data_IF_898490627329
#
_entry.id   IF_898490627329
#
_cell.length_a   1.000
_cell.length_b   1.000
_cell.length_c   1.000
_cell.angle_alpha   90.00
_cell.angle_beta   90.00
_cell.angle_gamma   90.00
#
_symmetry.space_group_name_H-M   'P 1'
#
loop_
_entity.id
_entity.type
_entity.pdbx_description
1 polymer ?
#
# COMPACT_ATOMS: atom_id res chain seq x y z
N UNK A 1 11.94 40.50 71.99
CA UNK A 1 11.37 41.60 73.31
C UNK A 1 9.93 41.82 72.48
N UNK A 2 8.77 42.13 72.94
CA UNK A 2 7.47 41.99 72.64
C UNK A 2 6.76 42.39 71.20
N UNK A 3 4.98 42.43 71.60
CA UNK A 3 4.44 43.03 70.83
C UNK A 3 3.55 42.52 69.68
N UNK A 4 2.75 41.90 69.98
CA UNK A 4 0.91 41.71 70.39
C UNK A 4 0.36 42.63 69.90
N UNK A 5 -0.64 42.38 68.54
CA UNK A 5 -1.93 43.32 68.37
C UNK A 5 -2.48 41.96 67.34
N UNK A 6 -3.90 41.23 67.93
CA UNK A 6 -4.97 41.62 68.19
C UNK A 6 -5.71 42.40 67.08
N UNK A 7 -6.32 41.96 66.21
CA UNK A 7 -7.83 42.19 65.74
C UNK A 7 -8.78 40.58 65.64
N UNK A 8 -9.58 41.03 66.40
CA UNK A 8 -10.92 40.11 66.50
C UNK A 8 -11.94 40.14 65.45
N UNK A 9 -12.69 39.53 65.24
CA UNK A 9 -14.15 39.12 64.96
C UNK A 9 -14.50 39.67 63.06
N UNK A 10 -14.91 38.81 62.48
CA UNK A 10 -16.26 38.72 61.84
C UNK A 10 -16.66 38.00 61.24
N UNK A 11 -17.84 37.27 62.36
CA UNK A 11 -19.05 36.20 61.85
C UNK A 11 -19.01 36.60 60.49
N UNK A 12 -19.32 35.56 59.15
CA UNK A 12 -20.14 35.42 58.87
C UNK A 12 -20.24 33.98 58.45
N UNK A 13 -21.43 33.03 58.42
CA UNK A 13 -21.92 31.89 57.97
C UNK A 13 -22.22 31.96 56.44
N UNK A 14 -21.68 31.72 55.55
CA UNK A 14 -22.83 31.34 54.57
C UNK A 14 -22.79 29.83 54.09
N UNK A 15 -23.78 28.90 54.34
CA UNK A 15 -24.62 28.20 53.98
C UNK A 15 -24.51 28.40 52.44
N UNK A 16 -23.68 27.39 51.37
CA UNK A 16 -24.15 27.38 49.87
C UNK A 16 -23.84 26.10 49.91
N UNK A 17 -24.89 25.83 49.04
CA UNK A 17 -25.32 24.01 48.37
C UNK A 17 -23.61 23.37 47.82
N UNK A 18 -23.61 22.46 48.15
CA UNK A 18 -22.66 21.51 48.32
C UNK A 18 -23.16 20.75 46.42
N UNK A 19 -22.99 21.74 45.50
CA UNK A 19 -23.36 21.31 44.21
C UNK A 19 -22.04 20.39 43.91
N UNK A 20 -22.65 18.86 43.87
CA UNK A 20 -21.88 17.67 43.41
C UNK A 20 -22.02 17.88 41.81
N UNK A 21 -20.59 18.78 41.48
CA UNK A 21 -20.25 19.00 40.03
C UNK A 21 -19.45 17.41 39.73
N UNK A 22 -20.86 16.60 38.71
CA UNK A 22 -20.22 15.58 38.17
C UNK A 22 -19.35 16.26 37.10
N UNK A 23 -18.22 16.63 37.35
CA UNK A 23 -17.04 16.44 36.16
C UNK A 23 -16.87 14.81 35.44
N UNK A 24 -18.28 15.29 34.57
CA UNK A 24 -18.17 14.01 32.85
C UNK A 24 -16.59 14.49 32.80
N UNK A 25 -15.47 13.76 33.41
CA UNK A 25 -14.39 13.59 32.41
C UNK A 25 -14.79 12.55 31.21
N UNK A 26 -14.79 13.04 30.05
CA UNK A 26 -14.75 13.24 28.74
C UNK A 26 -13.50 12.03 28.65
N UNK A 27 -13.06 10.78 29.13
CA UNK A 27 -12.52 9.86 28.82
C UNK A 27 -12.90 9.96 26.92
N UNK A 28 -11.93 10.61 26.46
CA UNK A 28 -11.39 10.63 25.32
C UNK A 28 -10.70 9.55 25.06
N UNK A 29 -11.32 8.14 24.37
CA UNK A 29 -11.20 6.85 24.27
C UNK A 29 -9.43 7.16 23.61
N UNK A 30 -8.75 7.07 24.31
CA UNK A 30 -6.81 7.32 23.79
C UNK A 30 -7.13 6.51 22.83
N UNK A 31 -7.34 6.23 21.35
CA UNK A 31 -7.14 5.41 20.60
C UNK A 31 -5.60 4.07 20.89
N UNK A 32 -6.02 3.44 20.75
CA UNK A 32 -5.10 2.39 21.92
C UNK A 32 -3.71 2.10 20.48
N UNK A 33 -4.11 2.11 19.49
CA UNK A 33 -3.40 1.91 18.12
C UNK A 33 -3.40 2.74 17.31
N UNK A 34 -2.88 4.14 17.07
CA UNK A 34 -3.08 4.99 16.54
C UNK A 34 -2.19 4.38 15.10
N UNK A 35 -1.38 3.64 15.14
CA UNK A 35 -0.52 2.93 13.72
C UNK A 35 -1.60 2.08 12.97
N UNK A 36 -2.60 1.72 13.33
CA UNK A 36 -3.75 1.56 12.65
C UNK A 36 -4.37 2.18 12.11
N UNK A 37 -4.74 2.18 11.26
CA UNK A 37 -5.92 2.91 10.01
C UNK A 37 -6.68 2.62 8.73
N UNK A 38 -7.32 1.35 8.43
CA UNK A 38 -7.58 1.37 7.16
C UNK A 38 -8.10 2.14 6.42
N UNK A 39 -8.39 3.49 6.59
CA UNK A 39 -8.76 4.14 5.58
C UNK A 39 -10.21 3.65 5.42
N UNK A 40 -11.30 3.03 5.89
CA UNK A 40 -12.26 2.56 5.20
C UNK A 40 -13.75 3.77 4.81
N UNK A 41 -13.44 5.01 5.33
CA UNK A 41 -13.99 5.59 4.88
C UNK A 41 -13.84 6.72 2.89
N UNK A 42 -13.04 6.04 2.52
CA UNK A 42 -12.52 6.48 1.35
C UNK A 42 -12.90 5.08 0.29
N UNK A 43 -13.60 4.11 1.08
CA UNK A 43 -13.88 2.66 0.12
C UNK A 43 -14.88 3.14 -0.30
N UNK A 44 -15.20 2.80 -1.87
CA UNK A 44 -16.43 2.72 -2.86
C UNK A 44 -17.73 1.65 -1.74
N UNK A 45 -18.51 2.70 -1.50
CA UNK A 45 -20.30 2.01 -1.06
C UNK A 45 -19.81 1.89 0.06
N UNK A 46 -21.20 1.91 0.92
CA UNK A 46 -21.65 1.07 2.07
C UNK A 46 -21.04 0.04 2.71
N UNK A 47 -21.31 -0.81 1.84
CA UNK A 47 -20.71 -2.72 2.09
C UNK A 47 -18.90 -2.69 2.34
N UNK A 48 -18.24 -2.28 1.42
CA UNK A 48 -16.80 -1.92 1.71
C UNK A 48 -16.58 -1.34 3.05
N UNK A 49 -16.77 -0.16 3.40
CA UNK A 49 -16.62 0.64 4.69
C UNK A 49 -17.22 -0.23 5.71
N UNK A 50 -18.03 -0.75 5.54
CA UNK A 50 -18.79 -1.98 6.90
C UNK A 50 -17.74 -2.85 7.02
N UNK A 51 -17.34 -3.68 5.70
CA UNK A 51 -16.34 -4.75 5.94
C UNK A 51 -15.03 -4.32 6.61
N UNK A 52 -14.77 -3.46 5.74
CA UNK A 52 -13.20 -2.90 6.69
C UNK A 52 -13.27 -2.37 7.83
N UNK A 53 -14.75 -1.43 8.49
CA UNK A 53 -14.38 -1.05 9.74
C UNK A 53 -14.63 -2.40 10.71
N UNK A 54 -15.02 -3.39 10.50
CA UNK A 54 -15.05 -4.51 11.34
C UNK A 54 -13.92 -5.04 11.67
N UNK A 55 -13.24 -5.62 10.22
CA UNK A 55 -11.79 -5.66 10.36
C UNK A 55 -10.62 -4.68 11.00
N UNK A 56 -10.50 -3.38 10.73
CA UNK A 56 -10.06 -2.40 11.38
C UNK A 56 -10.18 -2.83 13.01
N UNK A 57 -11.53 -2.63 13.52
CA UNK A 57 -11.70 -3.02 14.59
C UNK A 57 -10.73 -4.22 14.96
N UNK A 58 -11.14 -5.24 14.68
CA UNK A 58 -10.21 -6.41 15.23
C UNK A 58 -8.94 -6.27 15.28
N UNK A 59 -8.04 -5.86 14.12
CA UNK A 59 -7.10 -5.56 14.27
C UNK A 59 -6.74 -4.36 15.53
N UNK A 60 -7.30 -3.45 15.69
CA UNK A 60 -7.20 -2.54 16.79
C UNK A 60 -7.08 -3.14 18.06
N UNK A 61 -8.07 -4.01 18.32
CA UNK A 61 -8.11 -4.86 19.32
C UNK A 61 -6.55 -5.97 19.51
N UNK A 62 -6.58 -6.36 18.48
CA UNK A 62 -5.26 -7.66 18.91
C UNK A 62 -4.02 -6.61 19.30
N UNK A 63 -3.91 -5.41 18.64
CA UNK A 63 -2.79 -4.42 18.76
C UNK A 63 -2.75 -4.11 20.33
N UNK A 64 -3.90 -3.43 20.51
CA UNK A 64 -4.55 -3.18 22.01
C UNK A 64 -3.50 -4.29 23.10
N UNK A 65 -4.19 -5.62 22.73
CA UNK A 65 -3.82 -6.84 23.38
C UNK A 65 -2.32 -7.28 23.68
N UNK A 66 -1.60 -6.62 22.00
CA UNK A 66 0.21 -6.71 21.84
C UNK A 66 0.36 -5.27 22.16
N UNK A 67 0.15 -4.59 23.09
CA UNK A 67 0.83 -3.32 23.59
C UNK A 67 1.11 -2.46 22.75
N UNK A 68 0.11 -2.05 21.37
CA UNK A 68 0.31 -1.24 20.68
C UNK A 68 0.99 -1.27 19.46
N UNK A 69 1.51 -2.76 19.17
CA UNK A 69 2.26 -3.09 18.23
C UNK A 69 1.18 -3.74 17.44
N UNK A 70 1.03 -3.36 15.87
CA UNK A 70 -0.11 -4.25 15.14
C UNK A 70 0.82 -5.61 14.67
N UNK A 71 -0.08 -6.60 15.04
CA UNK A 71 0.31 -7.90 14.55
C UNK A 71 -0.46 -8.69 12.94
N UNK A 72 -1.06 -7.57 12.30
CA UNK A 72 -2.16 -7.95 11.05
C UNK A 72 -2.16 -6.80 10.25
N UNK A 73 -2.52 -6.98 9.46
CA UNK A 73 -2.45 -5.81 8.18
C UNK A 73 -4.19 -5.63 8.09
N UNK A 74 -4.49 -4.52 7.19
CA UNK A 74 -5.84 -3.64 7.05
C UNK A 74 -5.98 -4.86 4.87
N UNK A 75 -6.27 -6.34 5.60
CA UNK A 75 -7.00 -7.30 4.25
C UNK A 75 -8.33 -6.04 3.01
N UNK A 76 -8.77 -5.40 3.65
CA UNK A 76 -9.90 -4.34 2.93
C UNK A 76 -9.23 -3.50 3.35
N UNK A 77 -9.04 -1.81 2.24
CA UNK A 77 -8.21 -1.32 2.74
C UNK A 77 -8.42 0.22 1.70
N UNK A 78 -8.36 1.41 2.42
CA UNK A 78 -8.79 2.33 1.31
C UNK A 78 -7.06 2.40 1.14
N UNK A 79 -6.96 3.87 0.34
CA UNK A 79 -5.94 4.68 -0.28
C UNK A 79 -4.63 5.05 0.69
N UNK A 80 -4.64 5.38 1.99
CA UNK A 80 -3.95 5.69 2.61
C UNK A 80 -3.75 4.70 3.93
N UNK A 81 -4.57 3.62 4.08
CA UNK A 81 -4.50 2.81 5.05
C UNK A 81 -2.66 2.26 5.36
N UNK A 82 -3.10 1.76 6.73
CA UNK A 82 -1.81 1.50 7.76
C UNK A 82 -1.82 0.66 8.54
N UNK A 83 -1.46 -0.64 8.73
CA UNK A 83 -0.31 -1.12 8.26
C UNK A 83 -0.94 -1.69 7.24
N UNK A 84 -0.07 -1.78 5.83
CA UNK A 84 -0.34 -2.64 4.84
C UNK A 84 0.82 -3.77 4.40
N UNK A 85 1.20 -4.71 3.80
CA UNK A 85 2.15 -5.26 3.12
C UNK A 85 2.84 -5.10 2.31
N UNK A 86 2.96 -3.47 2.18
CA UNK A 86 3.58 -2.87 0.72
C UNK A 86 4.57 -3.20 0.74
N UNK A 87 5.80 -2.81 -0.05
CA UNK A 87 7.13 -2.40 -0.54
C UNK A 87 6.94 -1.11 -0.44
N UNK A 88 6.70 -0.42 -0.56
CA UNK A 88 6.40 0.94 -0.86
C UNK A 88 7.02 1.87 0.24
N UNK A 89 7.56 3.16 0.37
CA UNK A 89 7.05 4.01 1.56
C UNK A 89 7.00 4.72 0.78
N UNK A 90 5.70 5.50 1.55
CA UNK A 90 5.26 6.83 1.48
C UNK A 90 5.60 7.68 2.19
N UNK A 91 6.57 7.64 3.26
CA UNK A 91 6.64 8.65 4.01
C UNK A 91 7.70 9.78 4.03
N UNK A 92 7.99 10.87 4.22
CA UNK A 92 8.93 11.75 3.82
C UNK A 92 9.24 12.65 2.63
N UNK A 93 8.78 12.96 2.66
CA UNK A 93 8.79 14.16 1.22
C UNK A 93 8.96 15.37 1.88
N UNK A 94 9.52 16.03 1.47
CA UNK A 94 9.72 17.56 1.39
C UNK A 94 9.88 18.61 0.28
N UNK A 95 9.41 19.77 0.27
CA UNK A 95 9.35 20.37 -0.48
C UNK A 95 10.70 20.68 -0.98
N UNK A 96 11.14 21.12 -2.14
CA UNK A 96 12.86 21.75 -2.57
C UNK A 96 12.34 22.78 -3.40
N UNK A 97 13.17 24.08 -3.65
CA UNK A 97 13.53 25.14 -4.42
C UNK A 97 13.31 24.62 -5.84
N UNK A 98 12.65 25.60 -6.75
CA UNK A 98 12.40 25.13 -8.22
C UNK A 98 13.95 24.87 -9.19
N UNK A 99 14.69 25.45 -8.62
CA UNK A 99 16.46 25.39 -9.33
C UNK A 99 17.12 24.03 -8.59
N UNK A 100 16.77 23.26 -7.65
CA UNK A 100 16.74 21.96 -7.24
C UNK A 100 15.90 20.73 -7.99
N UNK A 101 14.81 21.15 -8.51
CA UNK A 101 13.80 20.17 -9.13
C UNK A 101 14.20 19.63 -10.70
N UNK A 102 15.19 20.67 -11.05
CA UNK A 102 15.92 20.30 -12.41
C UNK A 102 17.10 19.58 -12.06
N UNK A 103 17.88 19.57 -10.76
CA UNK A 103 18.86 18.64 -10.61
C UNK A 103 18.45 17.42 -10.10
N UNK A 104 17.20 17.25 -9.55
CA UNK A 104 16.51 16.19 -9.11
C UNK A 104 16.35 15.38 -10.42
N UNK A 105 15.15 16.10 -11.42
CA UNK A 105 15.06 15.14 -12.97
C UNK A 105 16.48 14.39 -13.57
N UNK A 106 17.62 15.34 -13.20
CA UNK A 106 19.02 14.48 -14.15
C UNK A 106 19.42 13.25 -13.07
N UNK A 107 18.91 13.48 -11.67
CA UNK A 107 19.45 12.53 -10.74
C UNK A 107 18.40 10.94 -11.42
N UNK A 108 16.98 11.67 -11.10
CA UNK A 108 16.15 10.50 -11.50
C UNK A 108 16.71 9.63 -12.88
N UNK A 109 16.89 10.67 -14.46
CA UNK A 109 17.77 10.01 -15.52
C UNK A 109 18.76 8.72 -15.18
N UNK A 110 20.11 9.79 -14.41
CA UNK A 110 21.10 9.06 -13.82
C UNK A 110 20.54 7.48 -13.00
N UNK A 111 19.92 7.18 -12.31
CA UNK A 111 19.20 7.01 -11.44
C UNK A 111 18.85 5.08 -12.63
N UNK A 112 17.72 5.52 -13.05
CA UNK A 112 17.37 4.70 -14.53
C UNK A 112 18.21 3.64 -15.13
N UNK A 113 19.23 4.72 -15.60
CA UNK A 113 20.78 4.11 -16.25
C UNK A 113 21.31 3.40 -15.71
N UNK A 114 21.67 3.71 -14.07
CA UNK A 114 22.34 2.69 -13.17
C UNK A 114 21.29 1.74 -12.72
N UNK A 115 20.48 1.71 -12.94
CA UNK A 115 19.17 0.26 -12.30
C UNK A 115 19.43 -0.45 -13.78
N UNK A 116 19.96 -0.31 -14.91
CA UNK A 116 20.30 -0.78 -15.80
C UNK A 116 21.30 -1.39 -15.99
N UNK A 117 22.63 -0.80 -16.08
CA UNK A 117 23.93 -1.37 -15.72
C UNK A 117 24.11 -1.98 -14.99
N UNK A 118 23.20 -1.65 -13.55
CA UNK A 118 23.60 -2.92 -12.40
C UNK A 118 22.95 -4.48 -12.26
N UNK A 119 21.77 -4.49 -13.69
CA UNK A 119 20.73 -5.18 -13.58
C UNK A 119 22.16 -6.55 -14.87
N UNK A 120 22.73 -6.11 -15.46
CA UNK A 120 23.56 -6.50 -16.60
C UNK A 120 24.58 -6.57 -15.80
N UNK A 121 25.35 -5.99 -14.95
CA UNK A 121 26.67 -6.95 -14.08
C UNK A 121 26.26 -8.10 -12.87
N UNK A 122 24.56 -7.74 -12.52
CA UNK A 122 24.22 -8.77 -11.31
C UNK A 122 24.01 -10.12 -12.51
N UNK A 123 23.66 -10.13 -13.38
CA UNK A 123 23.40 -11.08 -14.61
C UNK A 123 24.60 -11.48 -15.16
N UNK A 124 25.86 -10.97 -15.16
CA UNK A 124 27.24 -11.48 -15.94
C UNK A 124 28.15 -12.31 -14.48
N UNK A 125 27.59 -11.20 -13.54
CA UNK A 125 28.57 -12.14 -12.14
C UNK A 125 27.47 -13.61 -11.96
N UNK A 126 26.37 -13.54 -11.88
CA UNK A 126 25.88 -14.84 -11.58
C UNK A 126 26.41 -15.75 -13.16
N UNK A 127 26.28 -15.45 -13.68
CA UNK A 127 26.75 -16.46 -15.19
C UNK A 127 28.25 -16.93 -15.04
N UNK A 128 28.79 -15.73 -14.24
CA UNK A 128 30.23 -16.49 -14.13
C UNK A 128 30.04 -16.76 -12.49
N UNK A 129 29.12 -17.54 -11.93
CA UNK A 129 28.88 -18.49 -10.80
C UNK A 129 29.76 -17.72 -9.66
N UNK A 130 29.38 -16.03 -9.89
CA UNK A 130 30.40 -15.14 -8.47
C UNK A 130 28.92 -14.54 -7.93
N UNK A 131 27.84 -15.67 -7.38
CA UNK A 131 26.96 -15.46 -6.62
C UNK A 131 27.05 -14.52 -5.90
N UNK A 132 27.55 -14.33 -4.74
CA UNK A 132 28.00 -13.16 -3.92
C UNK A 132 28.02 -11.79 -4.04
N UNK A 133 29.14 -11.76 -5.20
CA UNK A 133 28.59 -10.18 -6.60
C UNK A 133 27.35 -10.33 -6.84
N UNK A 134 27.20 -11.48 -7.04
CA UNK A 134 25.11 -10.54 -7.84
C UNK A 134 24.70 -10.24 -6.97
N UNK A 135 24.82 -10.61 -5.92
CA UNK A 135 23.42 -10.71 -4.13
C UNK A 135 23.99 -8.65 -4.32
N UNK A 136 24.87 -8.77 -3.75
CA UNK A 136 25.36 -7.50 -3.62
C UNK A 136 24.75 -6.35 -4.74
N UNK A 137 25.14 -6.09 -6.07
CA UNK A 137 24.73 -5.90 -6.76
C UNK A 137 23.21 -5.44 -6.68
N UNK A 138 22.57 -6.52 -6.50
CA UNK A 138 20.90 -6.60 -6.61
C UNK A 138 20.48 -6.23 -5.43
N UNK A 139 21.02 -5.77 -4.29
CA UNK A 139 21.10 -5.24 -2.88
C UNK A 139 21.38 -3.33 -3.32
N UNK A 140 22.42 -3.32 -4.08
CA UNK A 140 22.32 -2.07 -4.24
C UNK A 140 21.13 -1.55 -5.32
N UNK A 141 20.48 -2.40 -5.73
CA UNK A 141 19.75 -2.10 -6.90
C UNK A 141 18.25 -1.85 -6.32
N UNK A 142 18.11 -2.81 -5.35
CA UNK A 142 16.90 -2.27 -4.67
C UNK A 142 16.86 -1.44 -3.38
N UNK A 143 17.69 -0.67 -3.30
CA UNK A 143 18.19 0.94 -2.02
C UNK A 143 17.88 1.94 -3.25
N UNK A 144 18.31 1.40 -4.34
CA UNK A 144 18.87 2.82 -5.95
C UNK A 144 16.92 2.85 -6.14
N UNK A 145 16.08 1.38 -6.51
CA UNK A 145 14.62 1.58 -6.68
C UNK A 145 14.06 2.67 -5.64
N UNK A 146 14.37 2.30 -4.63
CA UNK A 146 13.65 3.44 -3.31
C UNK A 146 14.16 4.53 -3.60
N UNK A 147 15.51 4.67 -3.49
CA UNK A 147 16.11 6.11 -3.85
C UNK A 147 15.09 7.02 -4.68
N UNK A 148 15.07 6.19 -6.13
CA UNK A 148 14.18 6.50 -7.09
C UNK A 148 12.71 6.98 -7.18
N UNK A 149 12.16 6.27 -6.65
CA UNK A 149 11.01 6.43 -6.01
C UNK A 149 10.87 7.58 -5.14
N UNK A 150 11.56 7.75 -4.12
CA UNK A 150 11.60 9.11 -3.39
C UNK A 150 11.92 10.28 -3.58
N UNK A 151 12.78 10.16 -4.78
CA UNK A 151 13.11 11.50 -5.12
C UNK A 151 12.09 11.70 -6.13
N UNK A 152 11.56 11.37 -7.24
CA UNK A 152 10.45 10.88 -8.10
C UNK A 152 9.00 11.53 -7.20
N UNK A 153 8.93 11.13 -6.30
CA UNK A 153 7.48 11.76 -5.38
C UNK A 153 8.04 13.51 -4.92
N UNK A 154 9.94 13.87 -4.37
CA UNK A 154 9.94 15.07 -4.00
C UNK A 154 10.04 15.69 -5.02
N UNK A 155 10.40 15.65 -6.13
CA UNK A 155 10.11 16.47 -7.47
C UNK A 155 8.23 16.70 -7.77
N UNK A 156 7.48 15.66 -7.87
CA UNK A 156 6.06 16.14 -7.59
C UNK A 156 5.45 16.64 -6.71
N UNK A 157 5.47 16.36 -5.64
CA UNK A 157 5.10 16.93 -4.94
C UNK A 157 5.98 18.44 -4.29
N UNK A 158 7.27 19.20 -4.70
CA UNK A 158 7.60 20.15 -5.04
C UNK A 158 6.49 20.82 -6.29
N UNK A 159 6.61 20.57 -7.61
CA UNK A 159 5.39 20.99 -8.47
C UNK A 159 4.78 21.24 -8.01
N UNK A 160 3.58 20.55 -7.16
CA UNK A 160 2.51 20.66 -6.84
C UNK A 160 2.19 22.25 -5.81
N UNK A 161 3.18 22.08 -5.21
CA UNK A 161 3.59 22.79 -3.76
C UNK A 161 3.60 24.47 -4.55
N UNK A 162 4.31 24.47 -6.10
CA UNK A 162 4.36 25.87 -6.80
C UNK A 162 3.19 25.74 -7.29
N UNK A 163 2.57 25.12 -7.43
CA UNK A 163 1.20 25.46 -8.08
C UNK A 163 1.23 25.01 -10.06
N UNK A 164 2.22 23.85 -9.94
CA UNK A 164 2.50 23.44 -11.62
C UNK A 164 2.02 22.05 -11.40
N UNK A 165 0.52 21.87 -11.54
CA UNK A 165 -0.04 20.78 -11.26
C UNK A 165 0.36 19.64 -12.88
N UNK A 166 0.09 20.37 -13.86
CA UNK A 166 0.78 19.62 -15.29
C UNK A 166 2.07 19.32 -15.01
N UNK A 167 3.06 19.56 -14.67
CA UNK A 167 4.20 19.30 -14.78
C UNK A 167 4.48 18.19 -13.47
N UNK A 168 4.12 18.65 -12.63
CA UNK A 168 3.68 17.39 -11.69
C UNK A 168 2.89 15.74 -12.55
N UNK A 169 2.15 15.75 -12.93
CA UNK A 169 1.14 14.92 -13.80
C UNK A 169 2.23 14.73 -14.72
N UNK A 170 2.65 15.10 -15.79
CA UNK A 170 3.79 14.90 -16.68
C UNK A 170 4.90 14.16 -16.26
N UNK A 171 5.43 14.26 -15.34
CA UNK A 171 6.64 14.00 -14.48
C UNK A 171 5.98 12.50 -13.74
N UNK A 172 5.02 12.06 -13.72
CA UNK A 172 4.05 10.94 -12.99
C UNK A 172 4.03 10.31 -14.48
N UNK A 173 3.38 10.38 -15.19
CA UNK A 173 3.59 10.04 -16.62
C UNK A 173 4.85 9.55 -17.04
N UNK A 174 5.80 10.09 -17.10
CA UNK A 174 6.94 9.73 -17.68
C UNK A 174 7.76 8.75 -16.84
N UNK A 175 7.66 8.71 -15.14
CA UNK A 175 7.93 7.78 -14.47
C UNK A 175 7.19 6.62 -14.30
N UNK A 176 6.29 6.47 -14.68
CA UNK A 176 4.92 5.37 -14.62
C UNK A 176 5.51 4.35 -15.65
N UNK A 177 5.92 4.90 -16.84
CA UNK A 177 6.69 3.90 -18.13
C UNK A 177 7.67 3.82 -17.43
N UNK A 178 8.77 4.39 -17.40
CA UNK A 178 10.00 3.56 -17.08
C UNK A 178 10.03 2.93 -16.14
N UNK A 179 9.06 3.32 -14.79
CA UNK A 179 9.39 2.32 -14.31
C UNK A 179 8.67 0.92 -14.01
N UNK A 180 7.80 0.53 -14.98
CA UNK A 180 7.01 -0.40 -15.44
C UNK A 180 8.13 -1.10 -16.77
N UNK A 181 8.84 -0.51 -16.94
CA UNK A 181 9.99 -1.36 -18.18
C UNK A 181 11.35 -1.54 -17.00
N UNK A 182 11.24 -1.13 -16.22
CA UNK A 182 12.71 -1.57 -15.34
C UNK A 182 11.48 -2.89 -14.74
N UNK A 183 10.52 -2.64 -14.14
CA UNK A 183 9.98 -3.94 -13.37
C UNK A 183 10.08 -4.90 -13.99
N UNK A 184 9.42 -4.61 -15.60
CA UNK A 184 9.41 -6.09 -17.01
C UNK A 184 10.94 -6.61 -16.73
N UNK A 185 11.72 -6.23 -16.96
CA UNK A 185 13.18 -6.28 -17.21
C UNK A 185 13.92 -7.35 -15.39
N UNK A 186 13.45 -6.41 -14.63
CA UNK A 186 13.51 -7.40 -13.35
C UNK A 186 13.06 -8.79 -13.17
N UNK A 187 11.48 -8.74 -13.14
CA UNK A 187 11.16 -9.84 -13.13
C UNK A 187 11.31 -10.86 -14.29
N UNK A 188 11.60 -10.46 -15.60
CA UNK A 188 11.97 -11.49 -16.01
C UNK A 188 13.22 -11.85 -16.15
N UNK A 189 14.63 -11.30 -15.12
CA UNK A 189 15.71 -11.63 -14.82
C UNK A 189 15.44 -12.66 -13.41
N UNK A 190 14.54 -12.49 -12.56
CA UNK A 190 14.01 -13.35 -11.32
C UNK A 190 13.31 -14.22 -12.04
N UNK A 191 12.28 -14.76 -13.10
CA UNK A 191 11.61 -15.76 -13.58
C UNK A 191 12.89 -16.52 -14.25
N UNK A 192 13.67 -16.08 -14.66
CA UNK A 192 15.39 -16.72 -15.44
C UNK A 192 15.69 -17.43 -14.25
N UNK A 193 15.72 -16.98 -13.22
CA UNK A 193 17.04 -17.52 -11.78
C UNK A 193 15.64 -18.44 -11.34
N UNK A 194 14.83 -18.34 -10.90
CA UNK A 194 13.82 -19.16 -10.67
C UNK A 194 14.15 -20.53 -11.47
N UNK A 195 13.71 -20.35 -13.08
CA UNK A 195 14.46 -21.61 -13.55
C UNK A 195 15.31 -22.10 -13.67
N UNK A 196 16.41 -21.19 -13.29
CA UNK A 196 17.89 -21.81 -12.79
C UNK A 196 18.00 -22.83 -11.63
N UNK A 197 17.10 -22.45 -10.86
CA UNK A 197 16.69 -22.76 -9.59
C UNK A 197 16.02 -24.39 -9.70
N UNK A 198 15.05 -24.54 -10.40
CA UNK A 198 14.72 -25.83 -11.08
C UNK A 198 15.01 -26.52 -11.45
N UNK A 199 16.56 -26.05 -12.13
CA UNK A 199 17.39 -27.09 -13.34
C UNK A 199 18.48 -27.75 -12.51
N UNK A 200 18.58 -26.68 -11.21
CA UNK A 200 19.91 -26.83 -10.86
C UNK A 200 19.83 -28.55 -10.06
N UNK A 201 20.89 -29.59 -10.05
CA UNK A 201 21.40 -30.81 -9.48
C UNK A 201 22.12 -29.99 -8.42
N UNK A 202 23.39 -29.16 -8.55
CA UNK A 202 24.11 -29.42 -6.97
C UNK A 202 23.53 -28.02 -5.88
N UNK A 203 23.29 -28.62 -4.56
CA UNK A 203 22.83 -28.03 -4.13
C UNK A 203 23.02 -26.64 -3.47
N UNK A 204 24.11 -26.24 -3.34
CA UNK A 204 25.03 -24.91 -4.13
C UNK A 204 24.83 -23.84 -4.79
N UNK A 205 25.04 -24.28 -6.25
CA UNK A 205 23.93 -23.16 -7.19
C UNK A 205 22.53 -23.17 -6.97
N UNK A 206 21.43 -24.55 -6.91
CA UNK A 206 20.59 -24.64 -6.37
C UNK A 206 19.97 -23.53 -5.32
N UNK A 207 20.70 -23.57 -4.30
CA UNK A 207 20.13 -22.03 -3.40
C UNK A 207 20.39 -20.93 -3.52
N UNK A 208 21.69 -21.04 -4.26
CA UNK A 208 22.32 -19.80 -4.84
C UNK A 208 20.86 -18.61 -5.64
N UNK A 209 20.41 -19.98 -6.77
CA UNK A 209 19.72 -19.14 -7.50
C UNK A 209 18.01 -18.63 -6.75
N UNK A 210 17.88 -19.41 -6.14
CA UNK A 210 16.71 -19.42 -5.41
C UNK A 210 16.85 -18.25 -4.52
N UNK A 211 17.90 -17.77 -4.04
CA UNK A 211 17.85 -16.35 -3.21
C UNK A 211 18.00 -15.25 -3.70
N UNK A 212 18.67 -15.30 -4.93
CA UNK A 212 18.83 -14.69 -6.12
C UNK A 212 17.48 -14.25 -6.63
N UNK A 213 16.95 -15.33 -6.85
CA UNK A 213 15.32 -14.92 -7.49
C UNK A 213 14.41 -14.70 -6.90
N UNK A 214 14.35 -14.70 -5.72
CA UNK A 214 13.09 -13.94 -4.54
C UNK A 214 13.60 -12.75 -4.35
N UNK A 215 14.96 -12.18 -4.27
CA UNK A 215 15.40 -11.07 -3.98
C UNK A 215 15.08 -9.94 -5.59
N UNK A 216 15.49 -10.67 -6.87
CA UNK A 216 14.87 -9.68 -7.93
C UNK A 216 13.53 -10.15 -8.01
N UNK A 217 12.69 -11.15 -7.64
CA UNK A 217 11.08 -10.98 -7.94
C UNK A 217 10.73 -10.08 -7.09
N UNK A 218 11.39 -9.87 -5.97
CA UNK A 218 10.81 -8.99 -4.61
C UNK A 218 11.19 -7.49 -5.18
N UNK A 219 12.01 -7.29 -5.60
CA UNK A 219 12.47 -5.92 -6.76
C UNK A 219 11.43 -5.69 -7.27
N UNK A 220 10.79 -6.38 -8.16
CA UNK A 220 10.14 -6.74 -9.42
C UNK A 220 8.93 -6.21 -8.84
N UNK A 221 8.48 -6.83 -7.55
CA UNK A 221 7.10 -6.37 -7.29
C UNK A 221 6.69 -5.09 -6.45
N UNK A 222 8.35 -4.94 -6.17
CA UNK A 222 8.27 -3.30 -5.75
C UNK A 222 8.41 -2.10 -6.83
N UNK A 223 9.04 -2.26 -7.69
CA UNK A 223 9.31 -1.55 -8.63
C UNK A 223 7.82 -1.58 -9.63
N UNK A 224 6.92 -2.92 -9.78
CA UNK A 224 5.60 -2.44 -9.94
C UNK A 224 4.58 -1.89 -9.04
N UNK A 225 5.18 -1.54 -7.71
CA UNK A 225 3.92 -0.89 -6.48
C UNK A 225 4.05 0.19 -7.14
N UNK A 226 5.26 0.87 -7.29
CA UNK A 226 6.06 2.37 -7.36
C UNK A 226 5.54 3.01 -8.73
N UNK A 227 5.58 2.04 -9.77
CA UNK A 227 4.43 2.31 -11.10
C UNK A 227 2.99 2.25 -10.74
N UNK A 228 2.49 1.26 -10.47
CA UNK A 228 1.02 1.88 -10.32
C UNK A 228 0.58 2.34 -8.97
N UNK A 229 1.55 3.31 -8.42
CA UNK A 229 1.39 4.56 -7.86
C UNK A 229 1.16 5.91 -8.37
N UNK A 230 2.31 5.83 -9.18
CA UNK A 230 2.45 6.62 -10.27
C UNK A 230 1.26 6.95 -11.23
N UNK A 231 0.90 6.17 -12.04
CA UNK A 231 0.08 5.88 -12.70
C UNK A 231 -1.41 6.43 -12.06
N UNK A 232 -2.03 6.11 -10.29
CA UNK A 232 -2.63 6.75 -9.80
C UNK A 232 -2.63 8.00 -10.12
N UNK A 233 -1.21 8.75 -9.48
CA UNK A 233 -1.15 10.59 -9.45
C UNK A 233 -1.53 10.80 -10.74
N UNK A 234 -1.47 10.20 -12.00
CA UNK A 234 -1.64 10.26 -13.26
C UNK A 234 -3.41 9.98 -13.36
N UNK A 235 -3.68 9.85 -12.61
CA UNK A 235 -5.88 9.72 -12.95
C UNK A 235 -5.68 8.13 -13.97
N UNK A 236 -4.92 7.57 -14.38
CA UNK A 236 -4.77 6.20 -15.07
C UNK A 236 -5.24 5.12 -14.46
N UNK A 237 -6.77 4.77 -13.79
CA UNK A 237 -6.86 4.20 -13.16
C UNK A 237 -6.42 2.68 -13.47
N UNK A 238 -7.53 2.39 -14.60
CA UNK A 238 -6.80 0.88 -15.10
C UNK A 238 -5.73 0.03 -15.37
N UNK A 239 -5.11 1.20 -16.00
CA UNK A 239 -3.74 0.67 -15.91
C UNK A 239 -3.07 0.46 -14.84
N UNK A 240 -3.13 1.39 -13.67
CA UNK A 240 -2.62 1.28 -12.37
C UNK A 240 -3.26 -0.05 -11.49
N UNK A 241 -4.53 -0.49 -11.90
CA UNK A 241 -5.19 -2.18 -11.68
C UNK A 241 -4.48 -2.64 -12.51
N UNK A 242 -4.34 -3.08 -13.60
CA UNK A 242 -3.50 -3.95 -13.99
C UNK A 242 -2.00 -4.02 -13.73
N UNK A 243 -1.16 -3.44 -13.42
CA UNK A 243 -0.20 -2.99 -12.38
C UNK A 243 -0.20 -3.67 -11.02
N UNK A 244 -0.66 -3.34 -10.51
CA UNK A 244 -1.25 -4.02 -8.87
C UNK A 244 -1.78 -5.47 -9.30
N UNK A 245 -2.55 -5.74 -10.09
CA UNK A 245 -2.46 -7.11 -10.34
C UNK A 245 -1.24 -7.94 -10.75
N UNK A 246 -0.55 -7.67 -12.08
CA UNK A 246 1.05 -7.69 -11.91
C UNK A 246 2.03 -8.03 -10.82
N UNK A 247 1.78 -6.76 -9.77
CA UNK A 247 2.26 -6.85 -8.37
C UNK A 247 2.17 -7.97 -7.65
N UNK A 248 0.56 -7.82 -7.67
CA UNK A 248 0.32 -9.78 -6.66
C UNK A 248 0.62 -10.57 -7.49
N UNK A 249 0.55 -10.92 -8.61
CA UNK A 249 1.02 -12.36 -9.60
C UNK A 249 2.65 -12.37 -9.07
N UNK A 250 3.63 -11.69 -9.14
CA UNK A 250 5.03 -11.68 -8.44
C UNK A 250 5.12 -12.14 -6.59
N UNK A 251 4.15 -11.64 -6.14
CA UNK A 251 4.19 -12.04 -4.56
C UNK A 251 3.48 -13.44 -4.65
N UNK A 252 2.72 -13.78 -5.45
CA UNK A 252 1.89 -15.15 -5.62
C UNK A 252 3.13 -16.40 -5.87
N UNK A 253 4.61 -15.69 -6.82
CA UNK A 253 5.21 -16.80 -7.49
C UNK A 253 6.23 -17.30 -6.36
N UNK A 254 6.45 -16.00 -5.61
CA UNK A 254 7.66 -15.48 -4.44
C UNK A 254 6.46 -16.35 -3.27
N UNK A 255 5.71 -16.53 -2.77
CA UNK A 255 4.44 -17.21 -2.02
C UNK A 255 4.68 -18.98 -2.50
N UNK A 256 4.54 -19.75 -3.40
CA UNK A 256 4.69 -21.06 -3.96
C UNK A 256 5.95 -21.09 -3.59
N UNK A 257 6.97 -20.12 -4.08
CA UNK A 257 8.13 -20.41 -3.70
C UNK A 257 8.68 -21.08 -2.27
N UNK A 258 8.11 -20.05 -1.34
CA UNK A 258 8.12 -20.30 0.24
C UNK A 258 7.38 -21.68 0.49
N UNK A 259 6.69 -21.72 -0.01
CA UNK A 259 5.82 -23.23 0.62
C UNK A 259 6.38 -24.53 -0.24
N UNK A 260 7.20 -23.98 -1.38
CA UNK A 260 7.73 -25.46 -2.05
C UNK A 260 9.26 -25.79 -1.29
N UNK A 261 9.77 -24.71 -0.63
CA UNK A 261 10.97 -24.87 0.27
C UNK A 261 10.83 -24.58 1.66
N UNK A 262 9.46 -24.99 2.15
CA UNK A 262 9.12 -25.25 3.57
C UNK A 262 10.01 -23.65 4.62
N UNK A 263 9.42 -23.08 4.12
CA UNK A 263 9.93 -21.46 4.62
C UNK A 263 8.90 -21.30 6.34
N UNK A 264 9.65 -20.57 7.20
CA UNK A 264 8.47 -20.23 7.91
C UNK A 264 7.54 -19.56 7.86
N UNK A 265 6.67 -19.58 8.67
CA UNK A 265 5.10 -19.43 8.58
C UNK A 265 4.90 -18.04 8.42
N UNK A 266 6.17 -17.39 8.96
CA UNK A 266 6.06 -15.89 9.12
C UNK A 266 6.00 -15.13 7.87
N UNK A 267 6.84 -15.66 6.52
CA UNK A 267 7.50 -15.44 5.61
C UNK A 267 6.30 -16.10 4.49
N UNK A 268 5.69 -16.95 4.59
CA UNK A 268 4.43 -17.84 3.92
C UNK A 268 3.29 -16.54 4.02
N UNK A 269 2.92 -16.12 5.24
CA UNK A 269 1.78 -14.81 5.58
C UNK A 269 2.05 -14.23 5.07
N UNK A 270 3.39 -13.76 4.96
CA UNK A 270 3.93 -12.16 4.82
C UNK A 270 3.63 -12.13 3.25
N UNK A 271 4.27 -13.41 2.38
CA UNK A 271 3.63 -12.94 0.73
C UNK A 271 2.42 -13.17 0.79
N UNK A 272 0.87 -13.76 1.36
CA UNK A 272 0.26 -14.37 1.13
C UNK A 272 -0.60 -13.15 1.13
N UNK A 273 -0.19 -12.07 2.66
CA UNK A 273 -0.82 -10.81 2.60
C UNK A 273 -0.55 -10.02 1.64
N UNK A 274 0.83 -9.56 1.32
CA UNK A 274 1.04 -8.87 -0.07
C UNK A 274 0.20 -9.18 -0.85
N UNK A 275 0.28 -10.88 -1.22
CA UNK A 275 -0.91 -11.05 -2.55
C UNK A 275 -2.34 -10.04 -2.62
N UNK A 276 -2.44 -10.46 -1.43
CA UNK A 276 -3.88 -10.20 -1.32
C UNK A 276 -4.01 -8.90 -1.40
N UNK A 277 -3.09 -7.58 -0.81
CA UNK A 277 -3.34 -6.23 -0.67
C UNK A 277 -3.26 -6.06 -1.80
N UNK A 278 -2.14 -6.63 -2.94
CA UNK A 278 -1.79 -6.27 -4.25
C UNK A 278 -3.35 -6.29 -5.40
N UNK A 279 -4.11 -7.66 -5.04
CA UNK A 279 -4.77 -7.60 -5.92
C UNK A 279 -6.30 -6.78 -5.29
N UNK A 280 -6.83 -6.57 -3.75
CA UNK A 280 -7.48 -5.75 -3.35
C UNK A 280 -6.81 -4.35 -3.95
N UNK A 281 -5.61 -3.71 -3.97
CA UNK A 281 -5.09 -2.45 -4.55
C UNK A 281 -5.91 -2.72 -6.43
N UNK A 282 -5.45 -3.56 -6.84
CA UNK A 282 -6.56 -3.90 -8.58
C UNK A 282 -7.47 -3.82 -8.90
N UNK A 283 -8.60 -4.53 -7.15
CA UNK A 283 -10.16 -4.18 -7.36
C UNK A 283 -10.62 -2.77 -7.06
N UNK A 284 -10.14 -2.02 -6.16
CA UNK A 284 -10.54 -0.60 -5.65
C UNK A 284 -9.92 0.24 -6.74
N UNK A 285 -9.06 0.14 -7.66
CA UNK A 285 -8.29 0.99 -8.98
C UNK A 285 -9.87 0.64 -10.32
N UNK A 286 -9.69 -0.45 -10.36
CA UNK A 286 -11.14 -1.32 -11.62
C UNK A 286 -12.19 -0.42 -10.93
N UNK A 287 -12.81 0.05 -9.79
CA UNK A 287 -13.91 0.17 -9.45
C UNK A 287 -13.95 1.58 -9.05
N UNK A 288 -12.99 2.54 -9.32
CA UNK A 288 -12.72 3.75 -9.43
C UNK A 288 -12.86 4.59 -11.16
N UNK A 289 -12.41 3.37 -11.81
CA UNK A 289 -12.40 3.33 -13.51
C UNK A 289 -13.97 2.96 -13.56
N UNK A 290 -14.64 2.27 -12.97
CA UNK A 290 -15.92 1.76 -13.12
C UNK A 290 -15.96 0.77 -14.03
N UNK A 291 -15.05 0.27 -13.83
CA UNK A 291 -14.77 -1.78 -14.60
C UNK A 291 -15.26 -2.35 -13.09
N UNK A 292 -16.55 -2.25 -12.64
CA UNK A 292 -16.88 -2.99 -11.72
C UNK A 292 -17.17 -4.44 -11.57
N UNK A 293 -16.96 -5.23 -12.46
CA UNK A 293 -17.26 -6.55 -12.97
C UNK A 293 -15.51 -6.95 -12.50
N UNK A 294 -14.91 -6.03 -13.23
CA UNK A 294 -13.13 -6.60 -13.28
C UNK A 294 -12.62 -6.55 -11.82
N UNK A 295 -13.34 -4.99 -11.40
CA UNK A 295 -13.21 -5.16 -9.77
C UNK A 295 -13.69 -6.40 -8.75
N UNK A 296 -14.97 -6.82 -9.12
CA UNK A 296 -15.29 -8.21 -8.09
C UNK A 296 -14.56 -9.42 -8.53
N UNK A 297 -13.66 -9.47 -9.92
CA UNK A 297 -13.11 -10.71 -9.88
C UNK A 297 -11.95 -10.42 -9.13
N UNK A 298 -10.85 -9.38 -9.52
CA UNK A 298 -9.77 -9.09 -8.38
C UNK A 298 -10.04 -9.12 -6.85
N UNK A 299 -11.15 -8.90 -6.71
CA UNK A 299 -11.73 -8.91 -5.36
C UNK A 299 -12.06 -10.40 -4.87
N UNK A 300 -12.88 -11.14 -5.67
CA UNK A 300 -12.55 -12.82 -5.75
C UNK A 300 -11.42 -13.75 -5.84
N UNK A 301 -10.62 -13.50 -6.70
CA UNK A 301 -8.98 -13.85 -6.39
C UNK A 301 -8.05 -13.24 -5.23
N UNK A 302 -8.99 -12.56 -4.26
CA UNK A 302 -7.47 -11.47 -3.13
C UNK A 302 -8.54 -12.36 -2.23
N UNK A 303 -9.43 -12.99 -2.10
CA UNK A 303 -10.13 -14.30 -1.09
C UNK A 303 -8.92 -15.17 -0.51
N UNK A 304 -9.12 -16.14 -1.74
CA UNK A 304 -7.77 -17.34 -1.62
C UNK A 304 -6.61 -16.52 -0.71
N UNK A 305 -6.33 -15.50 -0.53
CA UNK A 305 -5.12 -14.80 0.44
C UNK A 305 -5.33 -14.30 1.43
N UNK A 306 -6.65 -13.76 1.84
CA UNK A 306 -7.06 -14.00 3.43
C UNK A 306 -7.41 -14.75 4.60
N UNK A 307 -6.93 -14.29 5.59
CA UNK A 307 -7.71 -15.09 6.64
C UNK A 307 -9.12 -15.04 6.85
N UNK A 308 -9.81 -14.33 6.52
CA UNK A 308 -11.64 -14.46 6.67
C UNK A 308 -12.00 -13.88 4.86
N UNK A 309 -12.16 -15.31 4.24
CA UNK A 309 -12.61 -14.85 3.21
C UNK A 309 -14.11 -14.11 3.43
N UNK A 310 -15.06 -14.25 4.10
CA UNK A 310 -15.91 -13.73 4.54
C UNK A 310 -15.80 -12.16 4.62
N UNK A 311 -15.01 -11.53 5.08
CA UNK A 311 -14.90 -9.90 4.21
C UNK A 311 -15.27 -9.45 3.51
N UNK A 312 -15.40 -10.45 2.27
CA UNK A 312 -15.93 -9.76 0.92
C UNK A 312 -16.75 -10.22 0.48
N UNK A 313 -17.29 -11.36 0.74
CA UNK A 313 -18.39 -12.31 0.53
C UNK A 313 -19.99 -11.20 -0.10
N UNK A 314 -19.86 -10.01 1.38
CA UNK A 314 -20.99 -8.84 1.17
C UNK A 314 -20.79 -7.98 -0.03
N UNK A 315 -19.57 -8.00 -0.39
CA UNK A 315 -18.96 -7.06 -1.43
C UNK A 315 -19.22 -7.63 -2.93
N UNK A 316 -19.65 -8.82 -3.16
CA UNK A 316 -19.72 -9.23 -4.59
C UNK A 316 -20.97 -9.48 -5.03
N UNK A 317 -21.64 -9.20 -3.91
CA UNK A 317 -22.90 -9.64 -3.77
C UNK A 317 -23.51 -8.20 -5.43
N UNK A 318 -24.32 -8.40 -6.40
CA UNK A 318 -25.04 -7.92 -7.44
C UNK A 318 -25.65 -7.08 -6.69
N UNK A 319 -25.99 -5.82 -6.71
CA UNK A 319 -27.10 -4.93 -6.54
C UNK A 319 -27.78 -5.01 -7.45
N UNK A 320 -29.31 -5.64 -6.96
CA UNK A 320 -30.39 -5.91 -7.82
C UNK A 320 -30.16 -4.46 -9.02
N UNK A 321 -30.51 -4.54 -9.84
CA UNK A 321 -30.99 -3.70 -10.93
C UNK A 321 -31.45 -2.86 -10.59
N UNK A 322 -31.38 -1.65 -10.87
CA UNK A 322 -32.82 -0.64 -9.97
C UNK A 322 -33.68 -0.94 -11.20
N UNK A 323 -35.03 -1.44 -10.83
CA UNK A 323 -36.27 -1.71 -11.33
C UNK A 323 -36.71 -0.57 -12.42
N UNK A 324 -36.13 -0.93 -13.92
CA UNK A 324 -36.58 0.45 -14.89
C UNK A 324 -37.65 1.16 -14.35
N UNK A 325 -37.99 2.46 -13.90
CA UNK A 325 -39.30 2.60 -13.91
C UNK A 325 -40.09 2.57 -14.83
N UNK A 326 -41.16 2.08 -14.66
CA UNK A 326 -42.21 1.45 -15.42
C UNK A 326 -42.58 2.52 -16.41
N UNK A 327 -42.15 2.60 -17.53
CA UNK A 327 -43.07 3.75 -18.07
C UNK A 327 -44.03 3.66 -18.33
N UNK A 328 -44.99 4.38 -17.43
CA UNK A 328 -46.20 4.64 -17.16
C UNK A 328 -46.61 5.34 -19.11
N UNK A 329 -46.97 4.85 -19.92
CA UNK A 329 -47.48 4.93 -21.15
C UNK A 329 -48.33 5.73 -20.65
N UNK A 330 -48.70 6.67 -20.43
CA UNK A 330 -49.34 8.04 -20.84
C UNK A 330 -50.36 7.61 -22.26
N UNK A 331 -50.81 7.18 -22.20
CA UNK A 331 -51.93 7.02 -23.36
C UNK A 331 -52.73 8.42 -23.73
N UNK A 332 -51.99 8.59 -24.54
CA UNK A 332 -52.25 10.60 -25.22
C UNK A 332 -53.43 10.40 -25.59
N UNK A 333 -54.87 10.05 -25.32
CA UNK A 333 -56.35 9.92 -25.86
C UNK A 333 -56.51 11.22 -26.45
N UNK A 334 -55.95 11.45 -28.03
CA UNK A 334 -56.77 12.28 -28.66
C UNK A 334 -58.38 11.75 -28.62
N UNK A 335 -58.46 12.96 -28.34
CA UNK A 335 -60.36 13.21 -28.63
C UNK A 335 -60.68 13.45 -29.67
N UNK A 336 -61.57 13.29 -31.08
CA UNK A 336 -61.59 13.55 -31.63
C UNK A 336 -63.01 14.79 -32.10
#
# INVERSE_FOLDING_TARGET
MSLLRKIKSLLKLNALGLSLGFITINVFAQDDCPAVNCDCASLPGEVWQQSCARHETAIKKACADNKGVATDFCAIHGLNATPLPLLTDLTGVEVVSEAEISSLNNKVAAMYWSLHADLDLAGEAIKAKKYGRGQEVLKLMDDNIENLFRVQRQVTTSFIAYEEEGDAENAWEDYSEDSLKMARDIDKFGTKLLKQYDEAQEDKPKRAYGILAVKALRMAGKAYEHAAYAYVQDRQHDDAAKIWKRASEISKIILDHKIATNAEQAHIDYYRYQTATRLHRASLHQWLDGEEKDAKKELEESKAFMDDPTLVDDMLVEEPEPEEPEEKSRGFKLFK
#
